data_IF_053751134631
#
_entry.id   IF_053751134631
#
_cell.length_a   1.000
_cell.length_b   1.000
_cell.length_c   1.000
_cell.angle_alpha   90.00
_cell.angle_beta   90.00
_cell.angle_gamma   90.00
#
_symmetry.space_group_name_H-M   'P 1'
#
loop_
_entity.id
_entity.type
_entity.pdbx_description
1 polymer ?
#
# COMPACT_ATOMS: atom_id res chain seq x y z
N UNK A 1 -3.37 -26.48 5.08
CA UNK A 1 -3.01 -24.71 4.57
C UNK A 1 -4.25 -24.04 4.50
N UNK A 2 -4.69 -23.65 4.95
CA UNK A 2 -5.91 -22.31 4.84
C UNK A 2 -5.30 -21.21 3.46
N UNK A 3 -5.70 -21.56 2.61
CA UNK A 3 -5.99 -20.61 1.55
C UNK A 3 -6.73 -19.25 1.56
N UNK A 4 -6.22 -18.44 2.78
CA UNK A 4 -6.89 -17.20 3.10
C UNK A 4 -7.30 -15.99 1.64
N UNK A 5 -8.78 -16.85 1.39
CA UNK A 5 -9.10 -16.40 0.22
C UNK A 5 -9.61 -14.93 0.39
N UNK A 6 -9.47 -14.44 -0.35
CA UNK A 6 -9.52 -12.04 0.10
C UNK A 6 -10.92 -12.56 -0.67
N UNK A 7 -11.89 -12.23 0.20
CA UNK A 7 -12.97 -11.79 -0.44
C UNK A 7 -13.31 -10.51 -0.78
N UNK A 8 -13.89 -10.42 -2.26
CA UNK A 8 -14.23 -9.04 -2.22
C UNK A 8 -14.44 -8.41 -1.79
N UNK A 9 -15.24 -8.33 -0.78
CA UNK A 9 -15.60 -7.44 0.07
C UNK A 9 -14.34 -6.84 1.18
N UNK A 10 -13.77 -7.85 1.10
CA UNK A 10 -12.27 -7.18 2.26
C UNK A 10 -11.37 -6.41 1.58
N UNK A 11 -11.75 -5.60 0.08
CA UNK A 11 -11.15 -4.94 -0.78
C UNK A 11 -11.60 -3.76 -0.91
N UNK A 12 -12.97 -3.50 -0.50
CA UNK A 12 -14.08 -2.60 -0.95
C UNK A 12 -13.57 -0.98 -0.48
N UNK A 13 -12.42 -1.33 0.78
CA UNK A 13 -11.90 -0.04 1.32
C UNK A 13 -10.92 0.59 -0.27
N UNK A 14 -10.57 -0.33 -0.71
CA UNK A 14 -9.04 0.00 -1.89
C UNK A 14 -9.93 1.21 -2.69
N UNK A 15 -11.71 0.73 -3.28
CA UNK A 15 -12.03 2.10 -4.09
C UNK A 15 -12.66 2.89 -3.25
N UNK A 16 -12.53 3.00 -1.77
CA UNK A 16 -12.42 4.52 -0.93
C UNK A 16 -11.42 5.29 -1.13
N UNK A 17 -10.13 4.62 -1.35
CA UNK A 17 -8.80 4.78 -0.97
C UNK A 17 -8.85 6.41 -2.04
N UNK A 18 -7.95 6.83 -1.81
CA UNK A 18 -7.56 8.14 -2.13
C UNK A 18 -6.47 7.97 -4.08
N UNK A 19 -5.91 6.80 -3.63
CA UNK A 19 -5.06 6.78 -5.13
C UNK A 19 -6.13 5.59 -5.86
N UNK A 20 -7.28 4.99 -5.58
CA UNK A 20 -7.76 4.96 -6.76
C UNK A 20 -9.03 6.29 -7.33
N UNK A 21 -9.15 7.24 -6.35
CA UNK A 21 -9.37 8.34 -6.80
C UNK A 21 -8.52 9.18 -7.96
N UNK A 22 -6.89 8.88 -7.86
CA UNK A 22 -6.27 9.75 -8.43
C UNK A 22 -5.56 8.98 -9.54
N UNK A 23 -5.64 7.60 -9.71
CA UNK A 23 -5.05 6.68 -10.58
C UNK A 23 -4.00 5.76 -9.78
N UNK A 24 -4.27 4.75 -10.14
CA UNK A 24 -3.33 3.65 -9.27
C UNK A 24 -2.04 3.12 -9.86
N UNK A 25 -1.77 3.69 -11.14
CA UNK A 25 -0.67 3.69 -11.84
C UNK A 25 0.88 4.76 -11.23
N UNK A 26 -0.10 5.97 -10.61
CA UNK A 26 1.09 6.99 -10.11
C UNK A 26 1.42 6.09 -8.45
N UNK A 27 0.86 5.39 -7.98
CA UNK A 27 1.42 4.52 -6.65
C UNK A 27 2.36 3.28 -6.94
N UNK A 28 2.29 3.03 -8.26
CA UNK A 28 2.79 2.26 -8.95
C UNK A 28 4.14 2.42 -9.50
N UNK A 29 4.96 2.81 -9.65
CA UNK A 29 5.65 3.58 -10.89
C UNK A 29 7.02 2.61 -10.95
N UNK A 30 7.56 2.80 -12.30
CA UNK A 30 8.85 2.06 -12.91
C UNK A 30 9.62 1.86 -12.02
N UNK A 31 10.62 1.01 -11.99
CA UNK A 31 11.82 0.75 -10.65
C UNK A 31 12.90 2.21 -11.09
N UNK A 32 13.20 2.82 -10.07
CA UNK A 32 14.55 4.01 -10.15
C UNK A 32 13.20 5.07 -10.22
N UNK A 33 11.87 5.21 -10.34
CA UNK A 33 11.34 6.56 -10.45
C UNK A 33 10.96 6.87 -9.14
N UNK A 34 10.87 8.15 -8.85
CA UNK A 34 10.27 9.02 -7.88
C UNK A 34 8.96 8.33 -7.07
N UNK A 35 8.89 8.09 -6.10
CA UNK A 35 8.00 7.63 -4.78
C UNK A 35 7.38 8.82 -3.85
N UNK A 36 8.14 10.19 -4.27
CA UNK A 36 8.12 11.00 -2.95
C UNK A 36 6.70 11.72 -3.16
N UNK A 37 5.90 12.38 -4.35
CA UNK A 37 4.97 12.65 -4.38
C UNK A 37 3.79 11.67 -4.19
N UNK A 38 3.71 10.17 -4.51
CA UNK A 38 3.13 9.41 -4.44
C UNK A 38 2.97 9.30 -2.37
N UNK A 39 3.72 9.20 -1.82
CA UNK A 39 4.18 9.02 -0.53
C UNK A 39 3.19 10.04 0.38
N UNK A 40 3.13 11.35 -0.49
CA UNK A 40 2.47 12.60 0.02
C UNK A 40 0.96 12.38 0.39
N UNK A 41 0.71 12.13 -1.36
CA UNK A 41 -1.00 12.07 -1.36
C UNK A 41 -1.66 11.03 -0.70
N UNK A 42 -0.78 9.81 -0.90
CA UNK A 42 -0.46 8.41 0.43
C UNK A 42 -1.18 9.11 1.70
N UNK A 43 -0.02 9.70 2.36
CA UNK A 43 -0.65 10.52 3.34
C UNK A 43 -1.95 10.83 3.96
N UNK A 44 -2.08 11.51 3.27
CA UNK A 44 -3.55 12.50 3.37
C UNK A 44 -4.81 11.62 3.31
N UNK A 45 -4.62 10.04 2.85
CA UNK A 45 -5.75 9.11 2.74
C UNK A 45 -6.30 8.61 3.90
N UNK A 46 -7.65 8.60 4.50
CA UNK A 46 -8.05 8.19 5.62
C UNK A 46 -7.85 6.38 5.50
N UNK A 47 -7.69 5.93 4.31
CA UNK A 47 -7.56 4.44 4.50
C UNK A 47 -5.99 3.55 4.60
N UNK A 48 -5.29 4.96 5.41
CA UNK A 48 -3.95 4.40 5.27
C UNK A 48 -3.65 3.29 5.93
N UNK A 49 -3.96 3.34 7.37
CA UNK A 49 -4.13 2.35 8.28
C UNK A 49 -4.35 0.77 7.74
N UNK A 50 -5.47 0.89 7.13
CA UNK A 50 -5.97 -0.46 6.21
C UNK A 50 -4.94 -1.22 5.02
N UNK A 51 -4.71 0.09 4.54
CA UNK A 51 -3.72 -0.06 3.33
C UNK A 51 -2.65 -0.79 3.60
N UNK A 52 -1.97 -0.29 4.48
CA UNK A 52 -0.57 -0.95 5.06
C UNK A 52 -0.73 -2.41 5.69
N UNK A 53 -1.77 -2.23 6.53
CA UNK A 53 -1.89 -4.03 6.84
C UNK A 53 -2.11 -4.50 5.67
N UNK A 54 -3.25 -4.71 5.01
CA UNK A 54 -3.01 -5.22 3.69
C UNK A 54 -1.56 -5.52 3.20
N UNK A 55 -0.79 -4.56 2.76
CA UNK A 55 0.51 -4.68 2.44
C UNK A 55 1.58 -5.42 2.94
N UNK A 56 1.23 -5.36 4.39
CA UNK A 56 2.15 -6.47 5.15
C UNK A 56 1.69 -7.66 5.24
N UNK A 57 0.50 -7.88 5.25
CA UNK A 57 -0.15 -9.48 5.29
C UNK A 57 0.06 -9.87 4.02
N UNK A 58 0.08 -9.36 2.84
CA UNK A 58 0.09 -9.91 1.54
C UNK A 58 1.27 -9.76 0.81
N UNK A 59 2.36 -9.44 1.65
CA UNK A 59 3.77 -8.90 1.00
C UNK A 59 3.85 -8.50 -0.36
N UNK A 60 3.23 -7.11 -0.01
CA UNK A 60 3.35 -6.47 -1.52
C UNK A 60 4.85 -5.83 -1.90
N UNK A 61 5.24 -6.31 -2.16
CA UNK A 61 6.60 -6.19 -2.83
C UNK A 61 7.19 -4.50 -3.60
N UNK A 62 5.88 -3.71 -4.30
CA UNK A 62 6.20 -3.11 -5.69
C UNK A 62 5.04 -1.73 -5.20
N UNK A 63 5.41 -0.56 -5.33
CA UNK A 63 4.88 0.71 -5.23
C UNK A 63 4.56 1.24 -3.82
N UNK A 64 3.76 1.84 -3.47
CA UNK A 64 3.60 2.93 -2.50
C UNK A 64 2.01 2.35 -1.61
N UNK A 65 2.48 1.50 -0.62
CA UNK A 65 1.42 1.62 0.65
C UNK A 65 1.60 1.80 1.65
N UNK A 66 0.05 2.69 1.90
CA UNK A 66 0.30 3.12 3.95
C UNK A 66 1.07 4.21 3.81
N UNK A 67 1.32 5.27 3.20
CA UNK A 67 2.57 6.20 2.81
C UNK A 67 3.74 5.27 2.54
N UNK A 68 4.39 4.15 2.98
CA UNK A 68 5.86 3.92 2.47
C UNK A 68 6.07 3.44 1.73
N UNK A 69 7.34 3.49 0.81
CA UNK A 69 7.90 2.70 -0.15
C UNK A 69 8.00 0.75 0.11
N UNK A 70 8.55 0.15 -0.96
CA UNK A 70 8.81 -1.32 -0.41
C UNK A 70 10.18 -1.09 0.70
N UNK A 71 11.17 -0.06 0.87
CA UNK A 71 12.47 -0.36 1.32
C UNK A 71 11.69 0.27 2.75
N UNK A 72 10.91 1.42 2.93
CA UNK A 72 10.20 1.55 4.74
C UNK A 72 9.56 0.17 5.38
N UNK A 73 8.85 0.07 4.21
CA UNK A 73 8.28 -1.07 4.68
C UNK A 73 8.69 -2.65 5.04
N UNK A 74 10.06 -2.97 4.52
CA UNK A 74 10.97 -3.70 4.86
C UNK A 74 11.97 -2.90 5.84
N UNK A 75 11.95 -2.22 6.25
CA UNK A 75 12.82 -1.26 7.69
C UNK A 75 11.87 -1.52 8.39
N UNK A 76 10.67 -1.67 8.54
CA UNK A 76 9.60 -1.42 9.57
C UNK A 76 8.93 -2.93 10.02
N UNK A 77 9.42 -4.08 8.71
CA UNK A 77 9.30 -5.32 9.27
C UNK A 77 10.09 -5.81 10.01
N UNK A 78 11.50 -5.62 9.96
CA UNK A 78 13.01 -6.14 10.82
C UNK A 78 12.53 -5.13 11.91
N UNK A 79 12.11 -3.74 12.29
CA UNK A 79 11.74 -3.20 13.35
C UNK A 79 10.94 -3.75 14.08
N UNK A 80 10.32 -4.53 13.72
CA UNK A 80 9.10 -4.73 14.45
C UNK A 80 9.33 -6.40 14.97
N UNK A 81 10.44 -6.34 15.95
CA UNK A 81 10.92 -7.60 16.23
C UNK A 81 12.03 -7.59 17.33
#
# INVERSE_FOLDING_TARGET
MHIDTITPADLAWQAQALCAQTGADFFFPEPGSSVREAKRICGMCEMRPTCLEYALRNDERFGVWGGLSEKERLELRRTAH
#
